data_IF_866470564463
#
_entry.id   IF_866470564463
#
_cell.length_a   1.000
_cell.length_b   1.000
_cell.length_c   1.000
_cell.angle_alpha   90.00
_cell.angle_beta   90.00
_cell.angle_gamma   90.00
#
_symmetry.space_group_name_H-M   'P 1'
#
loop_
_entity.id
_entity.type
_entity.pdbx_description
1 polymer ?
#
# COMPACT_ATOMS: atom_id res chain seq x y z
N UNK A 1 -27.50 -8.35 64.31
CA UNK A 1 -27.05 -6.80 64.29
C UNK A 1 -26.16 -6.52 62.97
N UNK A 2 -26.35 -5.84 61.94
CA UNK A 2 -27.10 -4.66 62.48
C UNK A 2 -27.10 -4.26 60.69
N UNK A 3 -28.54 -3.62 60.34
CA UNK A 3 -28.67 -2.34 59.23
C UNK A 3 -27.94 -2.61 57.65
N UNK A 4 -28.84 -2.76 56.15
CA UNK A 4 -28.70 -1.44 55.82
C UNK A 4 -27.90 -0.73 55.16
N UNK A 5 -27.25 -0.14 54.37
CA UNK A 5 -27.95 1.31 53.35
C UNK A 5 -26.70 1.34 51.89
N UNK A 6 -27.58 1.68 51.13
CA UNK A 6 -26.71 2.37 49.97
C UNK A 6 -26.87 4.30 50.26
N UNK A 7 -25.72 4.64 49.45
CA UNK A 7 -26.66 5.59 48.67
C UNK A 7 -25.74 5.67 47.09
N UNK A 8 -26.41 6.25 46.09
CA UNK A 8 -26.13 6.68 45.18
C UNK A 8 -25.60 8.08 44.53
N UNK A 9 -25.23 8.98 43.63
CA UNK A 9 -24.09 9.39 43.68
C UNK A 9 -24.48 11.26 43.65
N UNK A 10 -23.41 11.85 43.78
CA UNK A 10 -23.39 13.24 43.45
C UNK A 10 -23.09 13.84 42.71
N UNK A 11 -24.12 14.37 41.21
CA UNK A 11 -23.67 15.31 40.61
C UNK A 11 -23.69 16.56 41.06
N UNK A 12 -23.36 17.67 40.87
CA UNK A 12 -23.38 19.18 41.14
C UNK A 12 -22.48 20.22 39.76
N UNK A 13 -22.35 21.27 39.48
CA UNK A 13 -23.12 21.81 38.33
C UNK A 13 -21.95 22.87 37.72
N UNK A 14 -21.43 23.41 36.25
CA UNK A 14 -20.69 24.79 35.66
C UNK A 14 -20.54 25.52 36.81
N UNK A 15 -19.05 26.16 36.01
CA UNK A 15 -19.16 27.06 35.35
C UNK A 15 -18.15 27.78 34.91
N UNK A 16 -17.87 28.91 33.62
CA UNK A 16 -17.00 29.40 33.26
C UNK A 16 -15.61 29.24 32.55
N UNK A 17 -15.37 29.00 31.35
CA UNK A 17 -14.37 29.53 30.40
C UNK A 17 -13.88 30.80 31.23
N UNK A 18 -12.29 30.97 30.10
CA UNK A 18 -12.18 32.60 29.63
C UNK A 18 -11.07 32.13 28.47
N UNK A 19 -11.92 32.83 27.55
CA UNK A 19 -11.29 34.02 26.46
C UNK A 19 -10.18 33.61 25.89
N UNK A 20 -9.76 33.59 24.77
CA UNK A 20 -9.07 33.87 23.27
C UNK A 20 -8.08 35.22 24.34
N UNK A 21 -7.07 35.15 23.84
CA UNK A 21 -5.76 36.52 23.30
C UNK A 21 -5.18 35.97 22.53
N UNK A 22 -5.40 35.98 21.07
CA UNK A 22 -4.41 36.10 20.03
C UNK A 22 -3.25 37.52 20.18
N UNK A 23 -2.40 37.41 20.26
CA UNK A 23 -0.87 38.60 20.01
C UNK A 23 -1.60 39.01 18.88
N UNK A 24 -1.50 40.76 18.43
CA UNK A 24 -1.45 41.73 17.54
C UNK A 24 -0.19 42.07 16.76
N UNK A 25 -0.60 41.79 15.13
CA UNK A 25 0.13 42.69 14.43
C UNK A 25 0.48 44.20 14.76
N UNK A 26 1.72 44.81 14.71
CA UNK A 26 2.23 46.35 14.36
C UNK A 26 3.25 46.60 14.32
N UNK A 27 3.86 47.12 12.73
CA UNK A 27 4.66 47.86 12.43
C UNK A 27 6.34 47.89 12.39
N UNK A 28 6.53 47.92 11.31
CA UNK A 28 8.06 48.44 11.01
C UNK A 28 8.36 49.99 11.43
N UNK A 29 9.87 50.22 12.23
CA UNK A 29 10.23 51.43 12.09
C UNK A 29 11.69 51.64 11.78
N UNK A 30 12.44 51.91 10.47
CA UNK A 30 14.05 52.41 10.12
C UNK A 30 14.72 53.28 11.63
N UNK A 31 16.37 52.71 11.12
CA UNK A 31 16.94 53.60 11.08
C UNK A 31 17.65 54.18 12.40
N UNK A 32 18.80 54.26 12.84
CA UNK A 32 20.11 54.94 13.31
C UNK A 32 21.22 54.49 13.52
N UNK A 33 22.47 55.20 13.23
CA UNK A 33 23.73 54.63 13.40
C UNK A 33 24.77 54.94 14.89
N UNK A 34 25.42 54.05 14.66
CA UNK A 34 25.66 54.83 16.54
C UNK A 34 27.28 55.08 16.31
N UNK A 35 27.21 56.43 16.69
CA UNK A 35 28.71 56.97 16.87
C UNK A 35 29.96 56.70 17.63
N UNK A 36 31.06 56.76 17.37
CA UNK A 36 32.49 56.17 18.32
C UNK A 36 33.58 57.02 17.70
N UNK A 37 34.26 57.22 18.13
CA UNK A 37 35.04 58.42 18.95
C UNK A 37 35.68 59.28 18.67
N UNK A 38 36.53 60.52 18.91
CA UNK A 38 37.10 61.61 18.62
C UNK A 38 38.14 61.17 19.71
N UNK A 39 39.65 61.41 19.07
CA UNK A 39 40.89 61.58 19.77
C UNK A 39 42.13 62.65 19.35
N UNK A 40 42.52 63.30 19.59
CA UNK A 40 43.27 64.57 19.50
C UNK A 40 44.73 64.41 20.31
N UNK A 41 45.96 64.19 18.89
CA UNK A 41 46.76 64.78 19.64
C UNK A 41 47.86 65.29 18.83
N UNK A 42 47.98 66.86 18.82
CA UNK A 42 49.18 67.50 18.77
C UNK A 42 50.51 67.19 17.83
N UNK A 43 50.48 68.86 17.80
CA UNK A 43 51.96 69.07 16.52
C UNK A 43 53.01 68.70 16.69
N UNK A 44 53.85 68.14 15.66
CA UNK A 44 55.52 68.47 15.63
C UNK A 44 56.47 68.92 14.54
N UNK A 45 55.88 69.65 13.71
CA UNK A 45 56.96 70.56 13.29
C UNK A 45 57.80 70.41 12.46
N UNK A 46 57.61 70.69 11.33
CA UNK A 46 58.71 71.00 10.14
C UNK A 46 59.70 70.14 9.32
N UNK A 47 59.27 69.89 7.98
CA UNK A 47 60.86 69.70 7.56
C UNK A 47 60.94 70.31 6.15
N UNK A 48 60.89 71.98 5.37
CA UNK A 48 61.48 71.98 4.12
C UNK A 48 61.16 71.82 2.83
N UNK A 49 60.30 72.98 2.23
CA UNK A 49 60.43 73.42 0.82
C UNK A 49 61.28 72.71 -0.35
N UNK A 50 61.29 72.98 -1.66
CA UNK A 50 60.16 73.40 -2.30
C UNK A 50 60.59 72.90 -3.71
N UNK A 51 59.60 72.99 -5.01
CA UNK A 51 59.60 72.70 -6.40
C UNK A 51 59.68 71.58 -7.38
N UNK A 52 58.86 71.91 -8.55
CA UNK A 52 58.91 71.33 -9.38
C UNK A 52 57.65 69.87 -9.64
N UNK A 53 56.78 70.29 -10.65
CA UNK A 53 55.90 68.95 -11.75
C UNK A 53 54.34 68.55 -11.32
N UNK A 54 53.85 68.73 -11.94
CA UNK A 54 52.67 69.14 -12.26
C UNK A 54 51.40 67.92 -11.66
N UNK A 55 50.51 68.53 -11.37
CA UNK A 55 49.23 67.88 -10.84
C UNK A 55 48.87 66.79 -11.22
N UNK A 56 49.37 65.39 -11.06
CA UNK A 56 49.18 63.89 -11.51
C UNK A 56 47.43 63.22 -10.88
N UNK A 57 46.45 63.59 -11.19
CA UNK A 57 45.36 63.19 -10.43
C UNK A 57 45.79 61.42 -10.27
N UNK A 58 45.04 61.70 -8.76
CA UNK A 58 45.86 60.02 -8.28
C UNK A 58 45.42 58.98 -8.69
N UNK A 59 45.62 58.37 -9.72
CA UNK A 59 44.70 56.71 -9.90
C UNK A 59 44.56 56.04 -8.34
N UNK A 60 43.15 56.12 -8.25
CA UNK A 60 43.00 54.69 -7.23
C UNK A 60 43.28 54.05 -8.17
N UNK A 61 44.47 53.17 -7.19
CA UNK A 61 44.98 51.98 -7.03
C UNK A 61 43.96 51.16 -6.58
N UNK A 62 43.24 49.90 -7.38
CA UNK A 62 42.30 49.07 -7.17
C UNK A 62 42.98 48.13 -5.82
N UNK A 63 43.10 48.56 -4.90
CA UNK A 63 43.83 47.45 -3.66
C UNK A 63 43.03 46.15 -3.58
N UNK A 64 43.65 44.98 -4.00
CA UNK A 64 43.27 43.59 -4.00
C UNK A 64 42.23 43.58 -2.51
N UNK A 65 41.14 43.21 -3.04
CA UNK A 65 40.24 42.91 -1.83
C UNK A 65 40.84 41.88 -1.16
N UNK A 66 41.19 41.85 0.52
CA UNK A 66 41.88 41.21 1.13
C UNK A 66 40.80 39.96 0.94
N UNK A 67 40.88 39.01 0.77
CA UNK A 67 40.63 37.50 0.50
C UNK A 67 40.61 37.15 2.02
N UNK A 68 39.36 37.44 2.58
CA UNK A 68 39.23 37.19 3.52
C UNK A 68 38.92 35.70 3.91
N UNK A 69 40.31 35.07 5.12
CA UNK A 69 40.55 33.52 5.18
C UNK A 69 39.12 33.33 4.83
N UNK A 70 39.24 32.08 3.79
CA UNK A 70 37.95 30.72 3.99
C UNK A 70 38.10 29.93 5.39
N UNK A 71 37.63 30.79 6.42
CA UNK A 71 37.54 30.23 7.41
C UNK A 71 35.80 30.43 8.01
N UNK A 72 35.01 31.05 7.22
CA UNK A 72 33.81 31.12 7.72
C UNK A 72 32.70 30.00 6.94
N UNK A 73 33.51 29.13 6.51
CA UNK A 73 32.71 27.67 5.57
C UNK A 73 32.74 26.62 6.81
N UNK A 74 33.39 26.59 8.20
CA UNK A 74 32.83 25.75 9.09
C UNK A 74 31.73 26.23 10.01
N UNK A 75 31.18 27.45 9.75
CA UNK A 75 30.07 27.57 10.73
C UNK A 75 28.70 27.91 9.97
N UNK A 76 27.98 26.73 10.05
CA UNK A 76 26.55 26.70 9.60
C UNK A 76 26.16 26.20 8.28
N UNK A 77 26.69 25.38 7.28
CA UNK A 77 25.98 24.99 6.57
C UNK A 77 25.29 23.77 6.89
N UNK A 78 24.16 24.20 6.71
CA UNK A 78 22.94 23.02 6.69
C UNK A 78 23.40 21.35 5.89
N UNK A 79 23.27 20.50 7.05
CA UNK A 79 23.36 19.01 6.49
C UNK A 79 22.64 19.13 5.01
N UNK A 80 23.27 19.04 3.66
CA UNK A 80 22.96 18.91 2.78
C UNK A 80 21.67 17.31 2.57
N UNK A 81 20.35 17.61 1.82
CA UNK A 81 19.26 16.55 1.93
C UNK A 81 19.76 15.36 1.85
N UNK A 82 20.83 14.85 0.74
CA UNK A 82 21.59 13.53 0.14
C UNK A 82 21.81 12.99 1.72
N UNK A 83 22.86 13.85 2.51
CA UNK A 83 23.18 12.89 4.04
C UNK A 83 22.15 13.29 5.12
N UNK A 84 21.15 13.96 4.98
CA UNK A 84 20.36 13.96 5.71
C UNK A 84 19.10 12.65 5.22
N UNK A 85 19.15 12.65 4.38
CA UNK A 85 18.38 11.30 3.69
C UNK A 85 18.83 9.71 3.97
N UNK A 86 20.44 9.83 3.75
CA UNK A 86 21.52 8.76 4.85
C UNK A 86 21.08 8.40 6.23
N UNK A 87 20.57 9.36 6.88
CA UNK A 87 20.17 9.35 8.34
C UNK A 87 19.05 8.38 8.76
N UNK A 88 18.18 8.62 7.55
CA UNK A 88 16.84 8.30 8.47
C UNK A 88 16.63 6.96 7.53
N UNK A 89 15.84 6.12 8.66
CA UNK A 89 15.99 4.55 8.34
C UNK A 89 14.21 4.38 7.48
N UNK A 90 14.33 3.11 7.13
CA UNK A 90 13.29 2.93 5.66
C UNK A 90 11.78 3.60 6.53
N UNK A 91 11.67 3.24 7.70
CA UNK A 91 10.33 3.41 8.27
C UNK A 91 10.11 5.20 7.94
N UNK A 92 10.92 5.78 8.49
CA UNK A 92 11.36 7.28 8.32
C UNK A 92 11.39 8.01 6.96
N UNK A 93 11.88 7.26 6.13
CA UNK A 93 12.51 7.53 4.63
C UNK A 93 10.62 7.74 4.16
N UNK A 94 9.91 6.70 4.09
CA UNK A 94 8.20 5.74 3.65
C UNK A 94 7.34 7.49 4.68
N UNK A 95 7.50 7.72 5.72
CA UNK A 95 6.60 8.70 6.28
C UNK A 95 7.08 10.02 5.62
N UNK A 96 7.98 10.39 5.16
CA UNK A 96 8.38 11.54 5.21
C UNK A 96 7.80 11.58 3.77
N UNK A 97 8.21 10.65 2.73
CA UNK A 97 7.69 10.30 1.52
C UNK A 97 6.60 10.47 1.22
N UNK A 98 5.53 9.72 1.67
CA UNK A 98 3.99 9.85 2.11
C UNK A 98 3.75 11.37 2.31
N UNK A 99 4.51 12.03 3.49
CA UNK A 99 4.33 13.11 4.43
C UNK A 99 3.68 14.12 2.57
N UNK A 100 5.34 14.28 1.85
CA UNK A 100 5.59 14.95 0.43
C UNK A 100 4.33 14.64 -0.28
N UNK A 101 3.80 13.21 -0.91
CA UNK A 101 2.72 12.93 -1.53
C UNK A 101 1.38 13.48 -1.07
N UNK A 102 1.63 13.45 -0.32
CA UNK A 102 -0.38 14.02 0.37
C UNK A 102 -0.11 15.51 -0.12
N UNK A 103 1.48 16.23 0.25
CA UNK A 103 1.01 17.97 0.18
C UNK A 103 0.98 17.97 -1.70
N UNK A 104 1.40 17.26 -2.04
CA UNK A 104 1.99 17.54 -3.57
C UNK A 104 1.48 16.38 -4.77
N UNK A 105 0.26 16.00 -4.60
CA UNK A 105 -0.55 14.93 -5.36
C UNK A 105 0.87 15.09 -6.67
N UNK A 106 1.46 15.75 -7.81
CA UNK A 106 1.62 15.42 -8.37
C UNK A 106 3.37 14.72 -8.61
N UNK A 107 3.93 14.70 -7.74
CA UNK A 107 5.20 13.88 -7.01
C UNK A 107 4.52 12.59 -6.05
N UNK A 108 3.18 12.43 -5.90
CA UNK A 108 2.59 11.44 -5.64
C UNK A 108 2.45 10.68 -7.27
N UNK A 109 1.70 10.87 -8.13
CA UNK A 109 1.46 10.11 -9.47
C UNK A 109 2.98 10.04 -10.03
N UNK A 110 3.98 11.05 -9.90
CA UNK A 110 5.65 11.20 -10.61
C UNK A 110 6.10 9.49 -9.66
N UNK A 111 6.05 9.09 -8.74
CA UNK A 111 6.55 8.49 -7.61
C UNK A 111 5.58 6.91 -7.68
N UNK A 112 4.10 7.32 -8.14
CA UNK A 112 3.35 5.80 -8.18
C UNK A 112 3.84 4.70 -9.86
N UNK A 113 4.13 5.83 -10.65
CA UNK A 113 4.50 5.87 -11.81
C UNK A 113 6.31 5.36 -12.83
N UNK A 114 6.82 5.45 -11.81
CA UNK A 114 8.73 5.51 -11.47
C UNK A 114 9.05 4.49 -10.44
N UNK A 115 8.01 4.37 -9.31
CA UNK A 115 8.01 2.74 -8.81
C UNK A 115 7.89 1.56 -9.46
N UNK A 116 8.47 0.79 -9.22
CA UNK A 116 8.36 -0.83 -9.58
C UNK A 116 7.31 -1.59 -9.16
N UNK A 117 6.99 -1.80 -10.17
CA UNK A 117 5.22 -3.02 -9.94
C UNK A 117 5.41 -3.81 -8.78
N UNK A 118 4.52 -3.94 -7.50
CA UNK A 118 4.86 -4.96 -6.70
C UNK A 118 5.04 -6.51 -6.47
N UNK A 119 6.01 -7.15 -6.58
CA UNK A 119 6.22 -8.47 -6.62
C UNK A 119 5.53 -9.36 -5.86
N UNK A 120 5.23 -10.48 -6.12
CA UNK A 120 3.99 -11.35 -5.59
C UNK A 120 4.91 -11.70 -4.27
N UNK A 121 6.43 -12.26 -4.16
CA UNK A 121 7.37 -12.25 -3.08
C UNK A 121 7.53 -11.31 -2.12
N UNK A 122 7.49 -9.56 -2.24
CA UNK A 122 7.48 -8.45 -1.71
C UNK A 122 5.86 -7.98 -1.46
N UNK A 123 5.22 -8.43 -1.87
CA UNK A 123 3.75 -8.63 -1.10
C UNK A 123 3.57 -9.53 0.12
N UNK A 124 3.94 -10.78 -0.10
CA UNK A 124 4.22 -11.59 0.92
C UNK A 124 4.86 -11.60 1.50
N UNK A 125 5.71 -10.96 1.59
CA UNK A 125 7.29 -10.61 2.91
C UNK A 125 6.61 -9.49 3.98
N UNK A 126 5.84 -8.65 3.39
CA UNK A 126 5.32 -7.51 3.89
C UNK A 126 4.16 -8.21 4.65
N UNK A 127 2.72 -9.32 4.25
CA UNK A 127 1.98 -9.65 4.79
C UNK A 127 2.93 -10.62 5.59
N UNK A 128 3.61 -11.72 5.61
CA UNK A 128 4.49 -12.26 6.62
C UNK A 128 4.94 -11.16 8.04
N UNK A 129 5.44 -10.34 7.61
CA UNK A 129 5.28 -8.74 8.87
C UNK A 129 4.20 -8.90 9.73
N UNK A 130 3.06 -8.74 9.21
CA UNK A 130 1.52 -8.50 9.63
C UNK A 130 1.31 -9.26 10.75
N UNK A 131 1.03 -10.74 9.99
CA UNK A 131 1.19 -12.15 10.17
C UNK A 131 1.98 -12.18 11.78
N UNK A 132 3.41 -12.22 11.67
CA UNK A 132 3.80 -12.41 12.98
C UNK A 132 3.81 -10.76 14.26
N UNK A 133 3.13 -10.22 13.39
CA UNK A 133 3.26 -8.83 14.53
C UNK A 133 1.71 -9.46 15.01
N UNK A 134 0.52 -10.18 14.09
CA UNK A 134 -0.62 -10.62 14.70
C UNK A 134 -0.17 -11.75 15.84
N UNK A 135 1.07 -12.37 15.56
CA UNK A 135 1.43 -13.78 16.42
C UNK A 135 1.36 -13.65 17.64
N UNK A 136 2.66 -12.43 17.70
CA UNK A 136 2.99 -11.85 18.80
C UNK A 136 1.87 -10.92 19.90
N UNK A 137 0.68 -10.35 18.94
CA UNK A 137 -0.31 -9.98 19.83
C UNK A 137 -1.08 -11.33 20.67
N UNK A 138 -1.30 -12.30 20.48
CA UNK A 138 -1.69 -13.47 20.86
C UNK A 138 -1.00 -13.47 21.99
N UNK A 139 -1.65 -13.59 23.58
CA UNK A 139 -1.10 -13.90 25.06
C UNK A 139 -0.96 -14.85 25.43
N UNK A 140 0.08 -15.21 26.07
CA UNK A 140 0.37 -16.73 26.16
C UNK A 140 -0.42 -17.20 27.43
N UNK A 141 -1.11 -19.15 27.38
CA UNK A 141 -1.67 -19.52 28.10
C UNK A 141 -3.13 -19.55 27.35
N UNK A 142 -4.07 -19.48 29.21
CA UNK A 142 -5.71 -19.38 28.72
C UNK A 142 -5.93 -18.08 29.35
N UNK A 143 -6.45 -17.58 28.47
CA UNK A 143 -6.86 -16.03 28.47
C UNK A 143 -8.13 -16.10 28.10
N UNK A 144 -9.26 -15.54 28.77
CA UNK A 144 -10.49 -14.95 28.33
C UNK A 144 -10.81 -14.59 26.29
N UNK A 145 -11.65 -15.03 25.71
CA UNK A 145 -12.04 -14.76 24.69
C UNK A 145 -12.09 -13.52 24.19
N UNK A 146 -12.75 -12.57 25.09
CA UNK A 146 -12.71 -10.93 24.49
C UNK A 146 -11.71 -10.58 25.10
N UNK A 147 -10.91 -10.90 26.52
CA UNK A 147 -9.03 -10.44 26.15
C UNK A 147 -8.76 -10.71 24.91
N UNK A 148 -8.68 -11.73 24.71
CA UNK A 148 -7.76 -11.87 23.67
C UNK A 148 -8.06 -11.69 22.29
N UNK A 149 -9.06 -11.52 21.85
CA UNK A 149 -9.68 -10.42 20.58
C UNK A 149 -8.82 -9.16 20.92
N UNK A 150 -9.42 -8.77 22.18
CA UNK A 150 -9.06 -6.73 22.24
C UNK A 150 -7.17 -6.76 21.97
N UNK A 151 -6.66 -7.52 22.56
CA UNK A 151 -5.44 -7.84 22.14
C UNK A 151 -4.71 -7.37 20.50
N UNK A 152 -5.54 -8.34 19.96
CA UNK A 152 -5.10 -8.99 18.71
C UNK A 152 -6.24 -8.17 17.56
N UNK A 153 -7.37 -7.26 17.87
CA UNK A 153 -7.74 -6.62 17.21
C UNK A 153 -7.56 -5.83 16.24
N UNK A 154 -6.09 -4.90 16.47
CA UNK A 154 -5.37 -4.36 16.07
C UNK A 154 -4.54 -4.89 14.63
N UNK A 155 -3.75 -5.83 15.15
CA UNK A 155 -3.06 -6.05 14.08
C UNK A 155 -3.68 -7.02 13.14
N UNK A 156 -4.76 -7.53 13.89
CA UNK A 156 -5.28 -8.64 12.92
C UNK A 156 -6.53 -7.38 11.65
N UNK A 157 -7.51 -6.38 11.79
CA UNK A 157 -7.81 -5.43 11.51
C UNK A 157 -6.53 -4.72 10.64
N UNK A 158 -5.05 -4.51 10.62
CA UNK A 158 -3.82 -3.92 9.98
C UNK A 158 -3.25 -4.98 8.89
N UNK A 159 -4.01 -6.59 9.24
CA UNK A 159 -3.63 -7.44 8.31
C UNK A 159 -4.33 -7.72 7.18
N UNK A 160 -5.58 -7.89 7.70
CA UNK A 160 -7.24 -7.76 6.71
C UNK A 160 -7.41 -6.58 5.69
N UNK A 161 -6.73 -5.11 6.36
CA UNK A 161 -6.67 -3.57 5.36
C UNK A 161 -5.33 -4.20 4.67
N UNK A 162 -4.37 -4.59 4.62
CA UNK A 162 -3.36 -4.63 4.31
C UNK A 162 -3.26 -5.98 2.51
N UNK A 163 -4.40 -7.13 3.14
CA UNK A 163 -4.93 -8.20 2.25
C UNK A 163 -5.75 -7.41 1.17
N UNK A 164 -6.85 -6.54 1.73
CA UNK A 164 -7.29 -5.64 0.77
C UNK A 164 -6.99 -4.97 0.03
N UNK A 165 -5.44 -3.96 0.35
CA UNK A 165 -4.60 -3.24 -0.29
C UNK A 165 -4.04 -3.72 -1.26
N UNK A 166 -3.03 -4.54 -1.12
CA UNK A 166 -2.65 -5.56 -2.06
C UNK A 166 -3.04 -6.54 -3.10
N UNK A 167 -4.66 -6.95 -2.89
CA UNK A 167 -5.08 -7.97 -3.60
C UNK A 167 -5.39 -7.75 -4.91
N UNK A 168 -6.36 -6.42 -5.28
CA UNK A 168 -6.71 -6.19 -6.19
C UNK A 168 -5.39 -5.69 -7.31
N UNK A 169 -4.00 -5.13 -6.54
CA UNK A 169 -3.12 -5.39 -7.95
C UNK A 169 -2.35 -6.37 -8.36
N UNK A 170 -3.19 -7.68 -7.76
CA UNK A 170 -3.03 -9.27 -8.17
C UNK A 170 -4.19 -9.96 -8.95
N UNK A 171 -5.10 -8.64 -9.12
CA UNK A 171 -6.53 -8.89 -9.85
C UNK A 171 -6.28 -8.14 -11.63
N UNK A 172 -7.12 -8.72 -12.44
CA UNK A 172 -7.14 -8.31 -13.20
C UNK A 172 -8.09 -6.97 -13.41
N UNK A 173 -8.02 -5.82 -14.02
CA UNK A 173 -7.19 -5.88 -15.01
C UNK A 173 -5.40 -5.54 -15.06
N UNK A 174 -5.24 -5.23 -13.89
CA UNK A 174 -3.78 -4.83 -13.20
C UNK A 174 -2.90 -5.88 -13.95
N UNK A 175 -2.89 -6.70 -12.88
CA UNK A 175 -1.94 -8.32 -13.34
C UNK A 175 -3.28 -8.81 -15.12
N UNK A 176 -1.97 -9.16 -15.62
CA UNK A 176 -2.59 -10.27 -16.87
C UNK A 176 -2.44 -11.48 -16.66
N UNK A 177 -1.49 -11.98 -16.18
CA UNK A 177 -1.24 -13.56 -15.99
C UNK A 177 -1.90 -14.22 -14.60
N UNK A 178 -2.97 -14.62 -15.09
CA UNK A 178 -3.89 -15.82 -14.57
C UNK A 178 -2.51 -16.27 -13.11
N UNK A 179 -1.43 -17.14 -13.37
CA UNK A 179 -0.63 -17.92 -13.09
C UNK A 179 0.06 -16.95 -11.47
N UNK A 180 0.30 -16.15 -11.89
CA UNK A 180 0.45 -14.84 -10.75
C UNK A 180 -0.84 -14.48 -9.96
N UNK A 181 -1.74 -13.68 -10.68
CA UNK A 181 -2.68 -13.85 -9.42
C UNK A 181 -3.24 -15.31 -8.76
N UNK A 182 -2.95 -16.46 -9.52
CA UNK A 182 -3.68 -17.63 -8.54
C UNK A 182 -2.45 -17.76 -7.82
N UNK A 183 -0.95 -17.79 -7.99
CA UNK A 183 0.22 -18.12 -6.89
C UNK A 183 -0.14 -17.00 -5.72
N UNK A 184 -0.61 -15.89 -5.81
CA UNK A 184 -0.72 -14.39 -4.66
C UNK A 184 -2.19 -15.42 -3.93
N UNK A 185 -3.43 -15.39 -4.91
CA UNK A 185 -4.29 -16.03 -4.00
C UNK A 185 -4.11 -16.90 -3.30
N UNK A 186 -3.30 -18.19 -3.43
CA UNK A 186 -2.88 -19.05 -2.71
C UNK A 186 -2.39 -19.02 -1.67
N UNK A 187 -1.25 -18.19 -1.61
CA UNK A 187 -0.59 -17.16 -0.53
C UNK A 187 -1.29 -16.48 0.75
N UNK A 188 -2.11 -15.78 0.03
CA UNK A 188 -3.50 -14.94 0.87
C UNK A 188 -4.11 -15.76 1.48
N UNK A 189 -4.52 -17.03 0.74
CA UNK A 189 -5.78 -17.38 1.18
C UNK A 189 -5.27 -18.50 2.38
N UNK A 190 -3.98 -18.88 2.79
CA UNK A 190 -3.23 -19.26 3.48
C UNK A 190 -3.33 -18.63 4.92
N UNK A 191 -2.52 -17.07 4.38
CA UNK A 191 -2.38 -16.26 6.12
C UNK A 191 -4.00 -16.19 6.24
N UNK A 192 -4.90 -15.74 5.57
CA UNK A 192 -6.21 -16.57 6.15
C UNK A 192 -6.96 -17.53 6.57
N UNK A 193 -6.55 -18.27 6.38
CA UNK A 193 -6.46 -20.08 7.28
C UNK A 193 -5.88 -19.82 8.80
N UNK A 194 -4.85 -19.17 8.87
CA UNK A 194 -3.78 -18.77 10.17
C UNK A 194 -4.90 -17.82 10.65
N UNK A 195 -5.66 -17.07 10.68
CA UNK A 195 -6.02 -16.20 11.04
C UNK A 195 -6.73 -16.51 12.67
N UNK A 196 -6.84 -16.41 13.69
CA UNK A 196 -7.30 -17.04 14.98
C UNK A 196 -8.87 -17.10 15.18
N UNK A 197 -9.43 -18.18 15.29
CA UNK A 197 -10.89 -18.66 15.31
C UNK A 197 -11.23 -17.87 16.61
N UNK A 198 -12.49 -17.13 16.25
CA UNK A 198 -13.24 -16.55 17.91
C UNK A 198 -14.83 -17.03 17.96
N UNK A 199 -14.97 -17.98 19.05
CA UNK A 199 -16.01 -18.49 19.57
C UNK A 199 -17.49 -17.31 19.42
N UNK A 200 -17.34 -15.87 19.74
CA UNK A 200 -18.20 -15.16 19.70
C UNK A 200 -18.76 -14.58 17.82
N UNK A 201 -19.84 -14.68 17.42
CA UNK A 201 -20.08 -14.09 16.24
C UNK A 201 -19.59 -12.79 16.00
N UNK A 202 -19.64 -11.93 17.23
CA UNK A 202 -19.30 -10.76 17.12
C UNK A 202 -17.69 -10.45 16.87
N UNK A 203 -17.16 -10.96 17.02
CA UNK A 203 -15.68 -11.36 16.54
C UNK A 203 -14.97 -11.69 15.38
N UNK A 204 -15.97 -12.76 14.77
CA UNK A 204 -15.40 -13.61 13.30
C UNK A 204 -15.49 -12.75 12.51
N UNK A 205 -16.18 -11.60 12.51
CA UNK A 205 -16.51 -10.79 11.07
C UNK A 205 -15.24 -10.49 10.42
N UNK A 206 -14.64 -10.41 10.58
CA UNK A 206 -12.64 -9.66 10.61
C UNK A 206 -12.44 -11.23 9.53
N UNK A 207 -12.30 -12.60 9.99
CA UNK A 207 -12.20 -13.83 9.20
C UNK A 207 -13.10 -13.97 8.24
N UNK A 208 -14.19 -13.80 8.50
CA UNK A 208 -15.29 -14.35 7.46
C UNK A 208 -15.69 -13.03 6.34
N UNK A 209 -15.44 -11.83 6.53
CA UNK A 209 -15.63 -10.82 5.49
C UNK A 209 -13.82 -10.75 4.93
N UNK A 210 -12.65 -11.39 5.34
CA UNK A 210 -11.48 -11.92 4.93
C UNK A 210 -12.03 -12.98 3.69
N UNK A 211 -12.31 -14.04 3.81
CA UNK A 211 -13.10 -15.18 2.95
C UNK A 211 -13.93 -14.58 1.98
N UNK A 212 -15.00 -13.70 2.52
CA UNK A 212 -15.62 -13.54 1.19
C UNK A 212 -14.97 -12.79 0.22
N UNK A 213 -14.26 -11.54 0.54
CA UNK A 213 -13.05 -10.65 -0.34
C UNK A 213 -12.31 -11.49 -1.05
N UNK A 214 -11.37 -13.10 -0.41
CA UNK A 214 -10.53 -14.03 -1.21
C UNK A 214 -11.43 -14.45 -2.10
N UNK A 215 -12.44 -15.01 -1.89
CA UNK A 215 -13.91 -15.81 -2.35
C UNK A 215 -14.27 -14.99 -3.99
N UNK A 216 -14.39 -13.97 -3.93
CA UNK A 216 -14.65 -13.02 -4.99
C UNK A 216 -13.43 -12.85 -5.61
N UNK A 217 -12.34 -12.36 -5.00
CA UNK A 217 -11.03 -12.31 -6.02
C UNK A 217 -10.55 -13.54 -6.53
N UNK A 218 -10.88 -14.95 -6.62
CA UNK A 218 -10.76 -15.97 -7.16
C UNK A 218 -11.84 -16.57 -8.10
N UNK A 219 -12.99 -15.70 -8.31
CA UNK A 219 -13.88 -16.19 -8.70
C UNK A 219 -13.68 -14.86 -9.76
N UNK A 220 -13.38 -13.93 -9.63
CA UNK A 220 -12.74 -12.84 -10.88
C UNK A 220 -11.69 -13.58 -12.05
N UNK A 221 -10.86 -14.08 -11.09
CA UNK A 221 -9.69 -14.24 -11.53
C UNK A 221 -9.73 -15.51 -12.48
N UNK A 222 -10.55 -16.54 -12.40
CA UNK A 222 -11.08 -17.94 -12.94
C UNK A 222 -12.14 -17.22 -14.03
N UNK A 223 -13.07 -16.49 -13.68
CA UNK A 223 -13.91 -16.29 -15.23
C UNK A 223 -13.33 -15.01 -15.66
N UNK A 224 -12.37 -14.41 -15.56
CA UNK A 224 -11.06 -13.62 -16.44
C UNK A 224 -10.33 -14.87 -17.48
N UNK A 225 -9.35 -15.93 -16.61
CA UNK A 225 -9.05 -16.76 -17.25
C UNK A 225 -9.77 -17.43 -18.22
N UNK A 226 -10.95 -18.07 -18.12
CA UNK A 226 -11.36 -18.90 -18.59
C UNK A 226 -11.96 -18.04 -20.02
N UNK A 227 -12.19 -16.80 -20.01
CA UNK A 227 -12.89 -15.75 -20.60
C UNK A 227 -11.83 -16.02 -22.38
N UNK A 228 -10.08 -16.20 -21.62
CA UNK A 228 -9.35 -16.00 -22.39
C UNK A 228 -8.93 -17.04 -23.01
N UNK A 229 -9.85 -18.24 -22.87
CA UNK A 229 -9.37 -19.88 -23.44
C UNK A 229 -8.14 -20.46 -22.19
N UNK A 230 -8.05 -19.61 -21.26
CA UNK A 230 -7.57 -19.82 -20.18
C UNK A 230 -7.58 -21.23 -19.05
N UNK A 231 -8.78 -21.90 -19.03
CA UNK A 231 -9.26 -23.05 -18.60
C UNK A 231 -8.35 -24.01 -18.87
N UNK A 232 -7.57 -24.26 -19.74
CA UNK A 232 -6.98 -25.69 -19.44
C UNK A 232 -5.76 -25.08 -19.01
N UNK A 233 -5.08 -23.73 -18.34
CA UNK A 233 -4.45 -23.46 -17.80
C UNK A 233 -4.82 -23.83 -16.33
N UNK A 234 -6.17 -23.37 -16.39
CA UNK A 234 -6.47 -23.68 -15.09
C UNK A 234 -6.64 -24.87 -14.14
N UNK A 235 -7.15 -26.03 -15.51
CA UNK A 235 -6.97 -27.41 -14.59
C UNK A 235 -5.47 -28.05 -14.98
N UNK A 236 -4.38 -27.90 -16.03
CA UNK A 236 -3.29 -28.53 -16.00
C UNK A 236 -2.43 -27.60 -14.69
N UNK A 237 -3.21 -26.26 -14.04
CA UNK A 237 -2.08 -26.09 -13.09
C UNK A 237 -2.77 -26.39 -11.92
N UNK A 238 -3.90 -28.04 -11.64
CA UNK A 238 -4.31 -28.25 -10.57
C UNK A 238 -4.57 -27.18 -9.73
N UNK A 239 -5.25 -25.85 -9.85
CA UNK A 239 -5.59 -24.98 -9.22
C UNK A 239 -7.36 -25.16 -9.22
N UNK A 240 -7.94 -26.06 -9.81
CA UNK A 240 -8.77 -26.86 -8.93
C UNK A 240 -8.73 -27.80 -7.78
N UNK A 241 -7.71 -28.00 -7.37
CA UNK A 241 -7.66 -28.91 -6.99
C UNK A 241 -7.29 -28.08 -5.36
N UNK A 242 -6.48 -27.09 -5.47
CA UNK A 242 -5.82 -26.24 -4.98
C UNK A 242 -7.02 -25.66 -3.76
N UNK A 243 -8.23 -24.71 -4.89
CA UNK A 243 -9.13 -23.92 -4.75
C UNK A 243 -10.11 -25.20 -3.58
N UNK A 244 -10.31 -26.42 -4.13
CA UNK A 244 -10.78 -27.78 -3.78
C UNK A 244 -10.42 -27.73 -1.72
N UNK A 245 -9.26 -27.81 -2.11
CA UNK A 245 -8.71 -28.08 -0.52
C UNK A 245 -8.69 -26.64 0.38
N UNK A 246 -8.32 -25.01 -0.39
CA UNK A 246 -9.00 -24.31 0.21
C UNK A 246 -10.60 -24.32 1.07
N UNK A 247 -11.32 -24.84 -0.05
CA UNK A 247 -12.83 -24.36 0.30
C UNK A 247 -12.98 -25.61 1.50
N UNK A 248 -12.54 -26.66 1.38
CA UNK A 248 -12.81 -27.62 2.74
C UNK A 248 -12.21 -27.37 3.80
N UNK A 249 -10.70 -26.60 3.53
CA UNK A 249 -10.28 -25.72 4.76
C UNK A 249 -10.93 -24.35 5.67
N UNK A 250 -11.74 -24.07 4.45
CA UNK A 250 -12.83 -23.41 5.36
C UNK A 250 -13.65 -23.37 5.61
N UNK A 251 -14.49 -24.55 5.57
CA UNK A 251 -15.88 -24.90 5.59
C UNK A 251 -16.73 -24.37 4.86
N UNK A 252 -16.37 -24.34 3.61
CA UNK A 252 -17.35 -24.13 2.71
C UNK A 252 -17.04 -22.45 2.34
N UNK A 253 -16.35 -21.66 2.71
CA UNK A 253 -16.59 -20.25 2.54
C UNK A 253 -15.92 -19.86 1.11
N UNK A 254 -15.33 -20.84 0.35
CA UNK A 254 -15.07 -20.26 -1.04
C UNK A 254 -15.63 -20.92 -1.88
N UNK A 255 -17.43 -21.31 -1.88
CA UNK A 255 -17.79 -21.56 -2.71
C UNK A 255 -18.27 -21.28 -3.63
N UNK A 256 -18.48 -19.57 -3.61
CA UNK A 256 -18.52 -18.63 -4.89
C UNK A 256 -17.35 -18.99 -5.96
N UNK A 257 -16.38 -19.41 -5.48
CA UNK A 257 -15.29 -19.46 -6.34
C UNK A 257 -15.37 -21.41 -6.79
N UNK A 258 -15.38 -21.62 -6.30
CA UNK A 258 -15.64 -23.37 -6.55
C UNK A 258 -16.74 -23.55 -7.44
N UNK A 259 -17.76 -22.40 -7.88
CA UNK A 259 -19.34 -22.45 -8.54
C UNK A 259 -18.58 -21.68 -9.90
N UNK A 260 -17.61 -20.40 -9.47
CA UNK A 260 -16.99 -19.84 -10.96
C UNK A 260 -16.34 -20.93 -11.52
N UNK A 261 -15.50 -21.73 -10.23
CA UNK A 261 -14.52 -22.90 -11.41
C UNK A 261 -15.68 -24.15 -12.32
N UNK A 262 -15.50 -24.64 -11.20
CA UNK A 262 -17.74 -25.80 -12.03
C UNK A 262 -18.13 -24.96 -13.10
N UNK A 263 -18.32 -24.00 -13.47
CA UNK A 263 -19.32 -23.05 -14.28
C UNK A 263 -18.39 -23.07 -15.57
N UNK A 264 -16.79 -22.46 -15.72
CA UNK A 264 -15.95 -22.10 -16.49
C UNK A 264 -14.83 -23.02 -17.05
N UNK A 265 -14.66 -24.09 -16.22
CA UNK A 265 -13.89 -25.32 -16.29
C UNK A 265 -14.64 -26.46 -16.75
N UNK A 266 -15.46 -26.53 -15.93
CA UNK A 266 -16.67 -27.86 -16.43
C UNK A 266 -16.64 -27.85 -17.77
N UNK A 267 -16.43 -27.53 -18.92
CA UNK A 267 -17.05 -27.46 -20.12
C UNK A 267 -15.47 -27.83 -20.78
N UNK A 268 -14.66 -27.58 -20.08
CA UNK A 268 -13.04 -28.13 -20.76
C UNK A 268 -13.17 -30.07 -20.61
N UNK A 269 -13.41 -30.20 -19.32
CA UNK A 269 -13.37 -31.31 -19.20
C UNK A 269 -14.24 -32.39 -19.84
N UNK A 270 -15.65 -31.88 -20.11
CA UNK A 270 -16.67 -32.28 -20.86
C UNK A 270 -16.36 -33.24 -22.56
N UNK A 271 -15.57 -31.65 -23.19
CA UNK A 271 -15.54 -32.18 -24.14
C UNK A 271 -13.76 -32.80 -24.57
N UNK A 272 -13.05 -33.48 -23.75
CA UNK A 272 -12.73 -34.62 -24.01
C UNK A 272 -12.86 -36.06 -23.70
N UNK A 273 -14.13 -35.88 -22.90
CA UNK A 273 -15.08 -37.61 -22.57
C UNK A 273 -16.08 -37.17 -23.29
N UNK A 274 -16.86 -36.12 -23.95
CA UNK A 274 -18.10 -36.13 -24.93
C UNK A 274 -18.20 -36.80 -26.31
N UNK A 275 -17.32 -38.18 -26.52
CA UNK A 275 -17.52 -38.64 -27.81
C UNK A 275 -18.88 -39.22 -27.36
N UNK A 276 -19.83 -38.80 -26.79
CA UNK A 276 -21.13 -39.37 -26.31
C UNK A 276 -22.13 -38.87 -26.20
N UNK A 277 -23.06 -38.46 -27.13
CA UNK A 277 -24.56 -38.49 -26.91
C UNK A 277 -25.13 -36.41 -26.53
N UNK A 278 -25.45 -35.61 -27.34
CA UNK A 278 -26.53 -35.03 -27.48
C UNK A 278 -26.68 -33.53 -27.72
N UNK A 279 -26.62 -33.37 -29.13
CA UNK A 279 -27.41 -32.26 -29.71
C UNK A 279 -27.10 -30.62 -29.44
N UNK A 280 -26.21 -30.47 -30.47
CA UNK A 280 -26.04 -29.07 -31.25
C UNK A 280 -25.57 -29.58 -32.76
N UNK A 281 -25.98 -29.09 -33.81
CA UNK A 281 -26.04 -29.42 -34.94
C UNK A 281 -24.64 -28.37 -35.57
N UNK A 282 -23.58 -29.29 -35.54
CA UNK A 282 -22.12 -28.92 -35.87
C UNK A 282 -22.09 -29.02 -37.57
N UNK A 283 -21.89 -27.85 -38.33
CA UNK A 283 -21.20 -27.63 -39.62
C UNK A 283 -19.97 -28.53 -39.93
N UNK A 284 -19.55 -29.28 -38.90
CA UNK A 284 -18.13 -30.28 -38.69
C UNK A 284 -19.32 -31.51 -38.97
N UNK A 285 -20.06 -31.60 -38.78
CA UNK A 285 -20.85 -33.23 -39.05
C UNK A 285 -20.82 -33.42 -40.61
N UNK A 286 -21.44 -32.27 -41.14
CA UNK A 286 -21.84 -32.28 -41.79
C UNK A 286 -20.85 -32.79 -43.23
N UNK A 287 -19.27 -32.06 -42.85
CA UNK A 287 -18.55 -32.74 -43.60
C UNK A 287 -17.89 -33.55 -43.23
N UNK A 288 -17.60 -34.23 -42.37
CA UNK A 288 -17.17 -35.36 -41.68
C UNK A 288 -18.50 -36.77 -42.56
N UNK A 289 -19.55 -35.86 -42.59
CA UNK A 289 -20.91 -36.83 -43.08
C UNK A 289 -20.20 -37.11 -44.84
N UNK A 290 -19.92 -36.22 -45.80
CA UNK A 290 -19.49 -36.14 -46.72
C UNK A 290 -17.98 -36.50 -46.81
N UNK A 291 -17.40 -36.75 -46.41
CA UNK A 291 -15.74 -37.79 -46.30
C UNK A 291 -15.92 -39.04 -45.87
N UNK A 292 -17.08 -39.33 -44.99
CA UNK A 292 -17.10 -41.03 -44.77
C UNK A 292 -18.04 -41.55 -45.72
N UNK A 293 -18.49 -41.20 -46.71
CA UNK A 293 -19.34 -41.54 -48.13
C UNK A 293 -20.83 -42.20 -47.33
N UNK A 294 -21.47 -41.53 -46.08
CA UNK A 294 -22.41 -42.61 -45.33
C UNK A 294 -23.88 -41.39 -45.98
N UNK A 295 -23.96 -41.46 -47.28
CA UNK A 295 -25.24 -40.78 -47.77
C UNK A 295 -26.37 -41.82 -47.88
N UNK A 296 -27.13 -42.39 -47.54
CA UNK A 296 -28.26 -42.60 -47.84
C UNK A 296 -28.73 -43.75 -47.24
N UNK A 297 -29.27 -43.47 -45.48
CA UNK A 297 -29.73 -44.55 -44.84
C UNK A 297 -31.22 -44.59 -45.62
N UNK A 298 -31.88 -45.54 -46.28
CA UNK A 298 -33.07 -45.50 -46.48
C UNK A 298 -34.46 -45.33 -45.73
N UNK A 299 -34.71 -44.16 -45.91
CA UNK A 299 -36.14 -44.32 -45.44
C UNK A 299 -37.19 -45.43 -45.88
N UNK A 300 -37.53 -46.29 -44.56
CA UNK A 300 -38.26 -47.02 -44.48
C UNK A 300 -39.79 -46.69 -44.39
N UNK A 301 -40.35 -46.51 -45.43
CA UNK A 301 -41.90 -46.28 -46.03
C UNK A 301 -43.14 -47.74 -45.60
N UNK A 302 -43.60 -47.70 -44.87
CA UNK A 302 -44.52 -49.08 -44.94
C UNK A 302 -44.10 -49.97 -43.21
N UNK A 303 -45.48 -50.43 -42.83
CA UNK A 303 -45.63 -50.71 -41.68
C UNK A 303 -45.61 -52.53 -41.65
N UNK A 304 -44.91 -53.14 -40.65
CA UNK A 304 -45.26 -54.38 -40.45
C UNK A 304 -43.43 -55.05 -40.87
#
# INVERSE_FOLDING_TARGET
>A
MNVLLSPQPLFFPHQHEPSRRSPPRTMSHYTMTSRKRKADDDDNEMSVSPTGSPAINPRQLSRPSKKVRAGIELAGRPLPLPRLLETLDKTQLRAVLQTICERHPDIGHEVMTSAPRPSVNGALEVLGEYQDKLRAAIPFGNSSSEYTYYRVKQPLMALVDALGDFTPQFLPPVEQQTTVSLEYLNHATKIIHDLPDFDSQQYRHHKDGAYDEISRAWALVITEAAKRGGGFHLHNGKWDQVLAKHNQQSGGKLEQAMNAMVNEVGWIGANQNAHGQGSSSDPNSILNQLINGTYGAPVQVGPF
#
